data_IF_142477840361
#
_entry.id   IF_142477840361
#
_cell.length_a   1.000
_cell.length_b   1.000
_cell.length_c   1.000
_cell.angle_alpha   90.00
_cell.angle_beta   90.00
_cell.angle_gamma   90.00
#
_symmetry.space_group_name_H-M   'P 1'
#
loop_
_entity.id
_entity.type
_entity.pdbx_description
1 polymer ?
#
# COMPACT_ATOMS: atom_id res chain seq x y z
N UNK A 1 -18.20 56.08 -57.20
CA UNK A 1 -17.01 55.04 -56.33
C UNK A 1 -17.59 53.99 -55.96
N UNK A 2 -16.94 52.91 -55.89
CA UNK A 2 -17.47 51.55 -55.49
C UNK A 2 -16.41 51.41 -54.41
N UNK A 3 -17.10 51.02 -52.71
CA UNK A 3 -16.64 50.65 -51.69
C UNK A 3 -16.12 49.57 -51.83
N UNK A 4 -14.87 48.74 -51.49
CA UNK A 4 -14.46 47.30 -51.65
C UNK A 4 -14.64 47.09 -50.43
N UNK A 5 -15.49 46.37 -49.63
CA UNK A 5 -15.05 45.26 -48.27
C UNK A 5 -14.19 44.32 -48.19
N UNK A 6 -13.51 44.55 -47.70
CA UNK A 6 -12.37 43.31 -47.31
C UNK A 6 -12.82 42.87 -46.00
N UNK A 7 -13.52 41.22 -46.06
CA UNK A 7 -13.53 40.63 -44.89
C UNK A 7 -12.24 39.91 -44.61
N UNK A 8 -11.61 40.18 -43.42
CA UNK A 8 -11.09 39.71 -43.02
C UNK A 8 -11.51 38.12 -42.00
N UNK A 9 -10.91 37.46 -42.62
CA UNK A 9 -11.55 36.08 -42.13
C UNK A 9 -9.92 35.49 -40.90
N UNK A 10 -10.27 36.18 -39.98
CA UNK A 10 -9.51 35.48 -38.66
C UNK A 10 -9.55 33.85 -39.09
N UNK A 11 -8.69 33.20 -38.84
CA UNK A 11 -8.20 31.71 -38.54
C UNK A 11 -8.27 31.54 -37.26
N UNK A 12 -9.21 31.20 -36.22
CA UNK A 12 -8.60 30.91 -34.64
C UNK A 12 -7.77 29.43 -35.01
N UNK A 13 -6.65 29.29 -34.66
CA UNK A 13 -5.66 28.30 -35.00
C UNK A 13 -6.23 27.73 -32.92
N UNK A 14 -6.47 26.47 -33.19
CA UNK A 14 -7.27 25.53 -31.86
C UNK A 14 -6.06 24.62 -31.45
N UNK A 15 -5.10 25.27 -31.23
CA UNK A 15 -3.93 24.55 -30.92
C UNK A 15 -4.20 23.76 -29.46
N UNK A 16 -4.49 22.10 -29.51
CA UNK A 16 -5.03 21.01 -29.20
C UNK A 16 -3.95 21.34 -28.08
N UNK A 17 -4.12 21.82 -26.60
CA UNK A 17 -3.09 21.41 -25.66
C UNK A 17 -2.70 19.91 -24.95
N UNK A 18 -1.55 19.22 -25.26
CA UNK A 18 -1.77 18.02 -25.09
C UNK A 18 -2.17 17.66 -23.52
N UNK A 19 -2.84 16.83 -23.45
CA UNK A 19 -3.45 16.33 -22.31
C UNK A 19 -2.21 15.73 -21.16
N UNK A 20 -2.04 17.35 -20.45
CA UNK A 20 -0.98 16.59 -19.43
C UNK A 20 -1.46 15.38 -18.31
N UNK A 21 -1.47 14.36 -19.27
CA UNK A 21 -2.07 12.82 -18.05
C UNK A 21 -1.03 12.85 -16.93
N UNK A 22 -2.01 12.95 -16.10
CA UNK A 22 -1.52 12.83 -14.55
C UNK A 22 -0.32 11.92 -14.18
N UNK A 23 0.75 12.57 -13.57
CA UNK A 23 2.48 11.95 -12.94
C UNK A 23 1.90 11.34 -11.83
N UNK A 24 0.82 11.49 -11.34
CA UNK A 24 -0.27 10.52 -9.88
C UNK A 24 0.07 9.72 -9.98
N UNK A 25 0.46 8.77 -9.02
CA UNK A 25 0.96 7.17 -8.42
C UNK A 25 -0.04 6.84 -7.26
N UNK A 26 -0.74 5.94 -7.76
CA UNK A 26 -1.90 5.71 -6.46
C UNK A 26 -1.04 4.29 -5.90
N UNK A 27 -1.49 4.80 -4.52
CA UNK A 27 -0.93 3.39 -3.58
C UNK A 27 -1.78 3.19 -2.70
N UNK A 28 -1.76 1.56 -2.34
CA UNK A 28 -3.32 1.45 -1.68
C UNK A 28 -2.40 -0.09 -0.80
N UNK A 29 -2.61 -0.07 0.98
CA UNK A 29 -2.51 -0.71 1.67
C UNK A 29 -3.72 -1.32 2.02
N UNK A 30 -3.75 -3.01 2.15
CA UNK A 30 -4.93 -3.43 2.44
C UNK A 30 -4.90 -4.53 3.12
N UNK A 31 -5.00 -5.03 4.18
CA UNK A 31 -5.34 -6.25 5.10
C UNK A 31 -6.63 -6.41 4.36
N UNK A 32 -6.59 -7.72 3.73
CA UNK A 32 -7.79 -8.51 2.94
C UNK A 32 -8.26 -9.75 3.64
N UNK A 33 -7.84 -9.64 4.97
CA UNK A 33 -8.07 -10.88 5.65
C UNK A 33 -8.18 -12.48 5.17
N UNK A 34 -7.50 -13.04 5.86
CA UNK A 34 -6.77 -14.65 5.09
C UNK A 34 -8.29 -15.41 5.02
N UNK A 35 -8.20 -16.27 4.06
CA UNK A 35 -8.99 -17.26 3.62
C UNK A 35 -9.84 -18.11 4.92
N UNK A 36 -10.65 -18.15 5.48
CA UNK A 36 -11.15 -18.92 6.64
C UNK A 36 -12.83 -18.94 6.07
N UNK A 37 -13.60 -19.98 6.39
CA UNK A 37 -14.58 -20.30 6.33
C UNK A 37 -15.78 -20.07 7.61
N UNK A 38 -14.99 -19.86 8.92
CA UNK A 38 -14.99 -19.24 10.21
C UNK A 38 -15.63 -18.03 10.06
N UNK A 39 -15.14 -17.13 9.19
CA UNK A 39 -15.97 -15.67 8.99
C UNK A 39 -17.20 -15.77 8.39
N UNK A 40 -18.19 -16.97 8.37
CA UNK A 40 -18.89 -17.34 7.35
C UNK A 40 -19.45 -16.51 6.05
N UNK A 41 -20.88 -15.24 6.45
CA UNK A 41 -21.03 -14.63 4.91
C UNK A 41 -19.96 -13.41 4.88
N UNK A 42 -18.94 -13.08 5.43
CA UNK A 42 -17.91 -12.66 5.27
C UNK A 42 -16.13 -13.59 4.40
N UNK A 43 -16.58 -15.02 4.50
CA UNK A 43 -15.22 -16.02 4.03
C UNK A 43 -15.27 -15.29 2.77
N UNK A 44 -13.90 -15.36 2.20
CA UNK A 44 -13.01 -14.99 1.40
C UNK A 44 -13.78 -15.05 -0.44
N UNK A 45 -14.44 -16.19 -0.37
CA UNK A 45 -15.15 -16.35 -1.92
C UNK A 45 -16.25 -15.66 -2.02
N UNK A 46 -16.96 -14.78 -1.15
CA UNK A 46 -17.97 -13.24 -1.34
C UNK A 46 -17.29 -12.23 -1.03
N UNK A 47 -16.27 -12.08 -0.96
CA UNK A 47 -15.00 -10.68 -0.97
C UNK A 47 -13.99 -10.45 -1.79
N UNK A 48 -13.87 -11.57 -2.76
CA UNK A 48 -12.22 -11.63 -3.49
C UNK A 48 -12.94 -10.48 -4.64
N UNK A 49 -14.20 -10.41 -5.21
CA UNK A 49 -14.59 -9.01 -6.34
C UNK A 49 -14.70 -8.04 -5.96
N UNK A 50 -15.21 -8.01 -4.38
CA UNK A 50 -15.25 -6.29 -3.52
C UNK A 50 -13.80 -5.83 -3.44
N UNK A 51 -12.50 -6.92 -3.10
CA UNK A 51 -11.53 -6.46 -3.05
C UNK A 51 -10.71 -6.38 -4.19
N UNK A 52 -10.96 -6.99 -5.12
CA UNK A 52 -10.36 -6.61 -6.62
C UNK A 52 -10.95 -5.21 -7.34
N UNK A 53 -12.40 -5.22 -6.98
CA UNK A 53 -13.03 -3.67 -7.66
C UNK A 53 -12.89 -2.93 -6.97
N UNK A 54 -12.47 -2.60 -5.86
CA UNK A 54 -11.88 -1.33 -4.93
C UNK A 54 -10.62 -0.82 -5.83
N UNK A 55 -9.74 -2.07 -5.99
CA UNK A 55 -8.53 -1.93 -6.44
C UNK A 55 -8.61 -1.10 -7.89
N UNK A 56 -9.12 -2.03 -8.66
CA UNK A 56 -9.87 -1.38 -10.31
C UNK A 56 -10.19 0.07 -10.24
N UNK A 57 -11.16 0.38 -9.66
CA UNK A 57 -12.12 1.61 -9.51
C UNK A 57 -10.92 2.56 -9.01
N UNK A 58 -10.34 2.13 -7.82
CA UNK A 58 -9.14 3.26 -7.32
C UNK A 58 -7.84 3.75 -8.08
N UNK A 59 -7.87 2.61 -9.49
CA UNK A 59 -6.65 3.01 -10.28
C UNK A 59 -5.21 2.59 -9.27
N UNK A 60 -5.18 1.18 -8.47
CA UNK A 60 -3.90 1.80 -7.29
C UNK A 60 -3.19 1.24 -8.25
N UNK A 61 -1.76 1.98 -8.64
CA UNK A 61 -0.61 1.74 -9.23
C UNK A 61 0.41 0.65 -8.75
N UNK A 62 -0.08 0.60 -7.42
CA UNK A 62 0.53 -0.10 -5.93
C UNK A 62 -0.37 -0.57 -4.93
N UNK A 63 -0.75 -1.92 -5.35
CA UNK A 63 -1.30 -2.39 -3.83
C UNK A 63 -0.37 -3.16 -2.85
N UNK A 64 -0.41 -3.03 -1.73
CA UNK A 64 0.31 -3.53 -0.36
C UNK A 64 -0.99 -4.51 -0.36
N UNK A 65 -0.62 -5.86 -0.05
CA UNK A 65 -1.81 -6.44 1.06
C UNK A 65 -1.07 -7.50 1.96
N UNK A 66 -2.00 -8.14 3.00
CA UNK A 66 -2.14 -8.18 4.37
C UNK A 66 -2.88 -9.66 4.16
N UNK A 67 -2.20 -10.46 4.95
CA UNK A 67 -3.08 -11.80 5.54
C UNK A 67 -3.12 -12.61 3.89
N UNK A 68 -3.13 -12.46 3.15
CA UNK A 68 -2.95 -12.74 1.96
C UNK A 68 -2.43 -14.18 1.96
N UNK A 69 -3.62 -15.85 1.70
CA UNK A 69 -3.09 -17.33 1.31
C UNK A 69 -2.99 -17.19 0.00
N UNK A 70 -2.29 -18.49 -0.14
CA UNK A 70 -1.93 -18.63 -1.71
C UNK A 70 -3.03 -18.73 -2.54
N UNK A 71 -3.94 -19.18 -2.04
CA UNK A 71 -5.39 -19.23 -3.29
C UNK A 71 -5.85 -18.23 -3.32
N UNK A 72 -5.76 -17.19 -2.42
CA UNK A 72 -6.22 -15.36 -2.18
C UNK A 72 -5.18 -14.99 -2.99
N UNK A 73 -4.00 -15.04 -3.27
CA UNK A 73 -3.04 -14.53 -4.36
C UNK A 73 -3.69 -14.99 -5.64
N UNK A 74 -3.84 -16.22 -5.89
CA UNK A 74 -3.95 -16.76 -7.38
C UNK A 74 -5.62 -15.58 -8.05
N UNK A 75 -6.38 -16.11 -6.67
CA UNK A 75 -7.61 -15.43 -7.43
C UNK A 75 -7.77 -13.73 -7.54
N UNK A 76 -6.81 -12.95 -6.67
CA UNK A 76 -6.50 -11.83 -7.03
C UNK A 76 -5.50 -11.67 -8.48
N UNK A 77 -5.30 -12.58 -9.05
CA UNK A 77 -4.19 -12.35 -10.10
C UNK A 77 -4.90 -12.34 -11.54
N UNK A 78 -6.08 -13.42 -11.05
CA UNK A 78 -7.09 -13.54 -11.78
C UNK A 78 -8.18 -12.30 -11.97
N UNK A 79 -8.62 -12.12 -11.09
CA UNK A 79 -9.23 -10.49 -11.44
C UNK A 79 -8.62 -9.24 -11.37
N UNK A 80 -7.00 -9.39 -11.85
CA UNK A 80 -6.34 -7.82 -11.97
C UNK A 80 -5.12 -7.83 -12.81
N UNK A 81 -5.64 -8.60 -14.22
CA UNK A 81 -4.67 -9.56 -15.12
C UNK A 81 -3.62 -8.51 -15.84
N UNK A 82 -3.83 -7.09 -15.27
CA UNK A 82 -2.78 -5.84 -15.69
C UNK A 82 -2.08 -5.95 -14.64
N UNK A 83 -2.30 -6.73 -13.58
CA UNK A 83 -0.92 -6.36 -12.45
C UNK A 83 -0.11 -7.49 -12.90
N UNK A 84 1.04 -7.44 -11.90
CA UNK A 84 2.06 -8.57 -11.16
C UNK A 84 2.03 -8.15 -10.08
N UNK A 85 2.37 -9.03 -9.04
CA UNK A 85 2.78 -9.38 -8.21
C UNK A 85 4.60 -9.84 -7.36
N UNK A 86 4.69 -9.70 -6.36
CA UNK A 86 6.08 -9.98 -5.63
C UNK A 86 5.67 -10.19 -3.99
N UNK A 87 6.41 -11.22 -4.03
CA UNK A 87 5.70 -11.86 -2.16
C UNK A 87 5.78 -13.07 -2.02
N UNK A 88 6.28 -13.89 -1.16
CA UNK A 88 6.16 -15.78 -0.60
C UNK A 88 5.24 -15.19 0.58
N UNK A 89 4.90 -17.05 0.73
CA UNK A 89 4.42 -17.35 2.19
C UNK A 89 5.44 -17.08 3.41
N UNK A 90 5.18 -16.94 4.44
CA UNK A 90 5.58 -16.47 5.39
C UNK A 90 6.65 -17.14 6.43
N UNK A 91 5.87 -18.85 5.96
CA UNK A 91 6.44 -19.29 6.52
C UNK A 91 7.22 -20.74 6.21
N UNK A 92 7.35 -20.46 5.07
CA UNK A 92 8.89 -21.26 3.84
C UNK A 92 9.07 -20.44 2.98
N UNK A 93 8.91 -19.40 2.80
CA UNK A 93 9.63 -18.65 1.90
C UNK A 93 8.82 -18.67 0.55
N UNK A 94 8.26 -19.80 0.44
CA UNK A 94 7.50 -19.92 -0.93
C UNK A 94 6.19 -19.75 -1.05
N UNK A 95 5.02 -20.67 -1.06
CA UNK A 95 3.30 -20.69 -0.76
C UNK A 95 3.21 -20.60 0.73
N UNK A 96 3.39 -21.00 2.06
CA UNK A 96 3.14 -21.70 3.04
C UNK A 96 2.74 -20.19 4.26
N UNK A 97 2.16 -19.72 4.60
CA UNK A 97 1.22 -19.10 5.31
C UNK A 97 1.09 -17.83 4.71
N UNK A 98 0.92 -16.75 5.09
CA UNK A 98 0.49 -15.48 4.68
C UNK A 98 1.02 -14.60 3.89
N UNK A 99 0.99 -14.42 3.36
CA UNK A 99 1.70 -13.04 2.32
C UNK A 99 1.69 -11.93 3.07
N UNK A 100 2.99 -10.95 3.08
CA UNK A 100 2.48 -9.72 2.68
C UNK A 100 3.04 -9.04 1.23
N UNK A 101 2.49 -9.46 0.38
CA UNK A 101 2.59 -8.82 -1.49
C UNK A 101 2.60 -7.61 -1.65
N UNK A 102 3.22 -7.19 -2.64
CA UNK A 102 3.00 -6.12 -3.54
C UNK A 102 2.45 -6.24 -5.02
N UNK A 103 1.30 -6.37 -5.34
CA UNK A 103 0.32 -6.19 -6.55
C UNK A 103 1.27 -4.21 -7.00
N UNK A 104 1.28 -4.88 -8.53
CA UNK A 104 2.17 -3.46 -9.14
C UNK A 104 0.94 -3.55 -10.40
N UNK A 105 0.39 -2.55 -11.28
CA UNK A 105 0.09 -2.41 -12.76
C UNK A 105 1.27 -2.27 -13.75
N UNK A 106 1.10 -3.21 -14.33
CA UNK A 106 2.29 -3.55 -15.43
C UNK A 106 2.39 -2.33 -16.61
N UNK A 107 1.02 -1.50 -16.44
CA UNK A 107 1.37 -0.49 -17.53
C UNK A 107 2.13 0.65 -17.11
N UNK A 108 2.32 0.92 -15.65
CA UNK A 108 2.77 2.07 -15.29
C UNK A 108 4.09 1.83 -14.60
N UNK A 109 4.23 0.62 -14.08
CA UNK A 109 5.49 0.17 -13.36
C UNK A 109 6.42 -1.14 -14.04
N UNK A 110 7.43 -0.71 -13.73
CA UNK A 110 8.18 -2.06 -13.77
C UNK A 110 8.98 -2.33 -13.03
N UNK A 111 8.89 -3.39 -12.60
CA UNK A 111 9.84 -4.22 -11.23
C UNK A 111 11.26 -4.42 -11.93
N UNK A 112 12.50 -4.12 -11.05
CA UNK A 112 13.78 -3.97 -11.34
C UNK A 112 14.62 -5.19 -10.48
N UNK A 113 13.83 -5.18 -9.24
CA UNK A 113 14.81 -6.02 -7.86
C UNK A 113 13.27 -6.16 -7.13
N UNK A 114 13.29 -7.24 -6.78
CA UNK A 114 12.16 -8.01 -5.70
C UNK A 114 13.17 -8.83 -4.53
N UNK A 115 13.10 -9.07 -3.29
CA UNK A 115 13.47 -10.00 -2.52
C UNK A 115 12.45 -9.12 -1.04
N UNK A 116 11.80 -10.81 -0.38
CA UNK A 116 11.53 -10.65 1.16
C UNK A 116 12.54 -10.93 2.14
N UNK A 117 11.95 -10.36 3.30
CA UNK A 117 12.70 -10.70 4.38
C UNK A 117 12.04 -10.62 5.56
N UNK A 118 12.50 -11.48 6.96
CA UNK A 118 11.52 -11.82 7.80
C UNK A 118 12.10 -10.76 8.96
N UNK A 119 10.87 -9.97 9.90
CA UNK A 119 10.83 -9.57 10.50
C UNK A 119 11.69 -10.37 12.27
N UNK A 120 12.82 -10.95 12.31
CA UNK A 120 13.73 -11.29 13.33
C UNK A 120 15.33 -11.27 13.68
N UNK A 121 15.40 -11.60 14.04
CA UNK A 121 17.17 -11.42 14.31
C UNK A 121 17.97 -12.13 13.02
N UNK A 122 17.36 -13.21 12.46
CA UNK A 122 18.01 -13.52 11.32
C UNK A 122 16.82 -13.39 10.34
N UNK A 123 17.38 -12.57 9.80
CA UNK A 123 16.50 -11.50 8.75
C UNK A 123 16.12 -13.02 7.29
N UNK A 124 17.47 -12.88 7.33
CA UNK A 124 17.34 -13.38 5.76
C UNK A 124 17.25 -15.29 5.51
N UNK A 125 16.30 -15.70 7.02
CA UNK A 125 16.23 -17.26 6.83
C UNK A 125 14.47 -17.14 6.96
N UNK A 126 14.22 -18.04 5.94
CA UNK A 126 12.55 -18.46 6.04
C UNK A 126 12.45 -18.54 7.35
N UNK A 127 11.10 -18.52 7.45
CA UNK A 127 10.45 -19.28 8.25
C UNK A 127 10.66 -18.56 9.71
N UNK A 128 12.09 -17.55 9.78
CA UNK A 128 12.77 -17.37 11.31
C UNK A 128 11.45 -16.40 11.88
N UNK A 129 11.44 -16.53 13.49
CA UNK A 129 10.98 -15.74 14.61
C UNK A 129 11.58 -15.36 15.32
N UNK A 130 11.22 -14.31 16.11
CA UNK A 130 12.35 -13.39 17.40
C UNK A 130 11.27 -12.87 18.05
N UNK A 131 12.57 -12.17 19.18
CA UNK A 131 11.46 -11.63 20.50
C UNK A 131 10.24 -12.38 20.84
N UNK A 132 9.30 -11.85 21.06
CA UNK A 132 7.73 -12.40 21.99
C UNK A 132 6.87 -12.25 20.69
N UNK A 133 7.25 -12.48 18.97
CA UNK A 133 6.66 -12.76 18.03
C UNK A 133 5.86 -13.76 18.40
N UNK A 134 4.17 -13.65 18.14
CA UNK A 134 3.41 -15.13 18.27
C UNK A 134 3.54 -15.88 16.93
N UNK A 135 3.49 -15.31 15.59
CA UNK A 135 4.05 -15.97 14.43
C UNK A 135 4.80 -14.91 13.51
N UNK A 136 5.29 -15.78 12.69
CA UNK A 136 6.82 -14.97 11.28
C UNK A 136 5.67 -14.33 10.79
N UNK A 137 6.99 -13.21 10.81
CA UNK A 137 6.17 -11.92 10.05
C UNK A 137 7.29 -11.61 8.75
N UNK A 138 6.92 -10.97 7.78
CA UNK A 138 7.87 -10.61 6.55
C UNK A 138 7.40 -9.41 6.28
N UNK A 139 8.86 -8.83 5.25
CA UNK A 139 8.67 -7.88 4.86
C UNK A 139 8.67 -7.98 3.36
N UNK A 140 8.51 -7.92 2.55
CA UNK A 140 8.55 -7.97 0.93
C UNK A 140 8.68 -6.60 0.57
N UNK A 141 9.47 -6.07 -0.28
CA UNK A 141 10.13 -4.73 -1.25
C UNK A 141 10.66 -5.16 -2.81
N UNK A 142 9.97 -3.74 -3.24
CA UNK A 142 10.21 -4.27 -4.90
C UNK A 142 11.03 -3.04 -5.23
N UNK A 143 12.34 -2.55 -6.08
CA UNK A 143 12.71 -1.59 -7.07
C UNK A 143 11.88 -1.30 -7.95
N UNK A 144 11.28 -0.23 -7.70
CA UNK A 144 10.55 0.02 -9.38
C UNK A 144 10.99 1.13 -10.42
N UNK A 145 10.67 0.93 -11.41
CA UNK A 145 10.72 2.14 -12.37
C UNK A 145 9.25 2.59 -12.76
N UNK A 146 9.20 4.28 -12.87
CA UNK A 146 7.77 4.67 -13.19
C UNK A 146 8.38 4.91 -14.50
N UNK A 147 7.80 3.94 -15.50
CA UNK A 147 7.39 3.89 -16.83
C UNK A 147 7.32 5.06 -17.96
N UNK A 148 6.21 6.39 -17.08
CA UNK A 148 5.67 7.48 -17.44
C UNK A 148 6.99 8.59 -16.99
N UNK A 149 7.55 8.33 -15.62
CA UNK A 149 8.44 9.28 -14.76
C UNK A 149 10.09 9.53 -15.28
N UNK A 150 10.36 8.19 -15.46
CA UNK A 150 11.66 7.21 -15.59
C UNK A 150 11.65 7.41 -14.31
N UNK A 151 11.50 7.92 -13.29
CA UNK A 151 11.40 8.09 -12.00
C UNK A 151 12.22 6.22 -11.32
N UNK A 152 13.24 6.31 -10.15
CA UNK A 152 13.36 5.17 -9.65
C UNK A 152 12.80 5.25 -8.46
N UNK A 153 11.97 4.42 -7.36
CA UNK A 153 11.85 4.21 -6.10
C UNK A 153 11.71 2.96 -5.45
N UNK A 154 11.85 2.69 -4.36
CA UNK A 154 10.95 1.37 -3.99
C UNK A 154 9.76 1.70 -3.05
N UNK A 155 9.37 0.20 -3.05
CA UNK A 155 8.09 0.13 -2.24
C UNK A 155 8.37 -1.14 -1.57
N UNK A 156 7.66 -1.01 -0.08
CA UNK A 156 7.92 -1.96 0.96
C UNK A 156 6.83 -2.39 1.39
N UNK A 157 6.46 -3.74 2.18
CA UNK A 157 5.19 -4.01 2.72
C UNK A 157 5.09 -4.75 3.40
N UNK A 158 4.59 -5.20 4.38
CA UNK A 158 4.48 -5.33 6.15
C UNK A 158 3.39 -5.91 6.59
N UNK A 159 3.27 -7.06 7.56
CA UNK A 159 2.83 -7.01 8.65
C UNK A 159 3.21 -7.10 9.84
N UNK A 160 3.04 -6.58 11.15
CA UNK A 160 3.62 -6.47 12.35
C UNK A 160 2.81 -7.37 13.12
N UNK A 161 3.75 -8.19 14.12
CA UNK A 161 3.06 -8.56 15.15
C UNK A 161 1.26 -8.16 15.60
N UNK A 162 0.62 -8.93 15.81
CA UNK A 162 -0.48 -8.85 16.22
C UNK A 162 -0.30 -8.87 18.26
N UNK A 163 0.26 -10.23 18.43
CA UNK A 163 0.54 -9.73 19.96
C UNK A 163 1.62 -9.34 20.70
N UNK A 164 2.85 -9.57 19.93
CA UNK A 164 4.66 -9.73 20.69
C UNK A 164 4.68 -7.51 20.51
N UNK A 165 4.59 -7.24 21.61
CA UNK A 165 4.88 -5.64 21.55
C UNK A 165 6.34 -5.67 21.03
N UNK A 166 7.43 -6.21 21.94
CA UNK A 166 8.56 -6.33 21.88
C UNK A 166 8.90 -6.63 20.27
N UNK A 167 8.30 -7.47 20.01
CA UNK A 167 8.47 -7.37 17.92
C UNK A 167 7.89 -6.28 17.17
N UNK A 168 7.01 -5.84 17.36
CA UNK A 168 6.42 -4.86 17.19
C UNK A 168 7.90 -3.78 16.70
N UNK A 169 8.28 -3.86 18.16
CA UNK A 169 9.50 -2.51 18.21
C UNK A 169 10.61 -3.00 17.67
N UNK A 170 11.08 -3.97 17.71
CA UNK A 170 12.12 -4.49 16.93
C UNK A 170 11.79 -4.18 15.39
N UNK A 171 10.74 -5.14 15.13
CA UNK A 171 10.52 -4.81 13.79
C UNK A 171 10.02 -3.78 13.26
N UNK A 172 10.08 -2.49 13.91
CA UNK A 172 10.06 -1.09 13.54
C UNK A 172 11.64 -0.65 13.45
N UNK A 173 12.46 -0.43 14.28
CA UNK A 173 13.97 -0.92 13.99
C UNK A 173 14.52 -1.35 12.93
N UNK A 174 14.70 -2.20 12.79
CA UNK A 174 15.00 -3.57 11.51
C UNK A 174 14.03 -3.03 10.17
N UNK A 175 13.19 -2.85 10.04
CA UNK A 175 12.58 -1.87 8.84
C UNK A 175 13.06 -0.47 8.69
N UNK A 176 13.36 0.17 9.44
CA UNK A 176 14.06 1.18 9.25
C UNK A 176 15.37 1.04 9.15
N UNK A 177 15.97 0.53 9.32
CA UNK A 177 17.72 -0.21 9.16
C UNK A 177 17.42 -0.82 7.48
N UNK A 178 16.70 -2.08 7.34
CA UNK A 178 16.89 -2.29 6.16
C UNK A 178 16.19 -1.13 4.69
N UNK A 179 15.41 -0.72 5.25
CA UNK A 179 15.12 0.75 3.89
C UNK A 179 16.50 1.43 3.82
N UNK A 180 17.19 1.97 5.16
CA UNK A 180 18.46 2.07 4.48
C UNK A 180 19.36 2.02 3.82
N UNK A 181 19.73 0.10 3.77
CA UNK A 181 20.57 -0.46 3.40
C UNK A 181 19.84 -0.72 2.07
N UNK A 182 18.71 -1.06 1.71
CA UNK A 182 18.28 -1.47 0.60
C UNK A 182 17.95 -0.11 -0.35
N UNK A 183 17.85 0.25 -0.05
CA UNK A 183 16.97 2.02 -0.61
C UNK A 183 18.07 2.96 -1.27
N UNK A 184 19.07 3.26 0.23
CA UNK A 184 20.19 4.02 0.14
C UNK A 184 19.16 5.68 0.55
N UNK A 185 19.39 6.20 -0.40
CA UNK A 185 19.15 7.68 -0.46
C UNK A 185 17.86 7.96 -1.67
N UNK A 186 17.27 6.36 -2.23
CA UNK A 186 16.62 6.54 -2.96
C UNK A 186 15.08 6.74 -2.56
N UNK A 187 13.72 6.85 -3.03
CA UNK A 187 12.50 7.48 -2.58
C UNK A 187 11.88 6.05 -2.11
N UNK A 188 11.55 5.69 -0.84
CA UNK A 188 10.59 4.95 -0.87
C UNK A 188 8.88 5.09 -0.70
N UNK A 189 8.38 4.07 -0.56
CA UNK A 189 6.69 4.10 0.01
C UNK A 189 6.55 2.74 0.81
N UNK A 190 6.31 2.98 1.72
CA UNK A 190 5.88 1.82 2.97
C UNK A 190 4.40 1.26 3.04
N UNK A 191 3.98 0.68 2.64
CA UNK A 191 2.94 -0.18 3.38
C UNK A 191 2.80 -1.06 4.20
N UNK A 192 1.57 -0.73 5.00
CA UNK A 192 1.38 -2.44 5.80
C UNK A 192 0.28 -1.98 6.89
N UNK A 193 -0.40 -3.38 7.49
CA UNK A 193 -0.16 -3.16 8.89
C UNK A 193 0.47 -3.40 10.13
N UNK A 194 0.34 -2.54 10.81
CA UNK A 194 1.23 -2.17 11.75
C UNK A 194 0.90 -2.74 13.22
N UNK A 195 -0.45 -3.23 12.99
CA UNK A 195 -0.81 -3.48 14.80
C UNK A 195 -0.32 -2.68 15.47
N UNK A 196 -0.26 -1.56 15.35
CA UNK A 196 0.48 -0.65 16.10
C UNK A 196 -0.91 1.03 16.38
N UNK A 197 -1.01 1.63 16.54
CA UNK A 197 -2.00 2.69 16.91
C UNK A 197 -0.93 3.55 17.25
N UNK A 198 -1.00 5.32 16.21
CA UNK A 198 -0.07 6.22 16.38
C UNK A 198 0.68 6.87 17.83
N UNK A 199 -0.31 6.34 18.83
CA UNK A 199 0.53 6.26 20.16
C UNK A 199 1.55 5.39 20.37
N UNK A 200 1.52 4.27 19.95
CA UNK A 200 1.99 2.92 20.23
C UNK A 200 4.00 3.22 19.70
N UNK A 201 4.77 2.48 20.46
CA UNK A 201 5.99 2.62 20.38
C UNK A 201 6.45 2.09 18.89
N UNK A 202 6.02 1.29 18.47
CA UNK A 202 6.38 1.06 16.98
C UNK A 202 6.50 2.07 15.79
N UNK A 203 5.09 2.78 15.92
CA UNK A 203 4.93 4.28 15.22
C UNK A 203 5.77 4.80 15.77
N UNK A 204 5.95 5.19 17.02
CA UNK A 204 6.80 6.10 17.41
C UNK A 204 8.04 5.81 16.72
N UNK A 205 8.85 4.95 16.90
CA UNK A 205 9.89 4.96 16.31
C UNK A 205 10.34 4.52 14.78
N UNK A 206 8.83 4.59 14.25
CA UNK A 206 9.15 4.82 12.83
C UNK A 206 9.20 6.53 12.46
N UNK A 207 8.36 7.22 13.08
CA UNK A 207 8.33 8.92 12.96
C UNK A 207 8.77 9.41 13.69
N UNK A 208 10.19 8.93 14.70
CA UNK A 208 11.07 9.35 15.25
C UNK A 208 11.55 10.69 14.68
N UNK A 209 11.40 12.16 14.52
CA UNK A 209 12.30 12.95 13.91
C UNK A 209 13.47 13.21 14.44
N UNK A 210 13.72 12.81 15.41
CA UNK A 210 15.33 12.76 15.83
C UNK A 210 16.27 11.81 15.36
N UNK A 211 15.38 10.04 14.99
CA UNK A 211 16.58 9.16 13.71
C UNK A 211 16.82 9.77 12.60
N UNK A 212 17.70 10.09 11.76
CA UNK A 212 17.69 10.17 10.55
C UNK A 212 16.78 9.45 9.33
N UNK A 213 16.54 8.14 10.06
CA UNK A 213 15.81 7.20 9.42
C UNK A 213 14.31 7.59 9.29
N UNK A 214 13.77 8.09 10.06
CA UNK A 214 12.68 8.11 10.40
C UNK A 214 11.63 8.51 8.99
N UNK A 215 10.09 8.17 9.39
CA UNK A 215 9.49 8.02 7.86
C UNK A 215 8.57 8.76 8.36
N UNK A 216 7.92 9.21 7.40
CA UNK A 216 6.59 10.36 7.49
C UNK A 216 5.45 9.69 6.79
N UNK A 217 4.19 9.75 7.83
CA UNK A 217 2.81 9.26 7.24
C UNK A 217 2.88 10.21 6.39
N UNK A 218 1.85 9.62 5.02
CA UNK A 218 0.97 10.14 4.11
C UNK A 218 0.21 11.03 4.38
N UNK A 219 -0.38 10.33 5.33
CA UNK A 219 -1.72 11.36 5.83
C UNK A 219 -1.13 12.57 6.25
N UNK A 220 -0.34 12.95 7.08
CA UNK A 220 -0.08 14.47 7.43
C UNK A 220 0.94 14.92 6.49
N UNK A 221 1.21 14.49 5.42
CA UNK A 221 1.60 15.18 4.28
C UNK A 221 0.44 15.52 3.23
N UNK A 222 -0.89 15.14 3.59
CA UNK A 222 -1.69 15.02 2.66
C UNK A 222 -1.85 16.83 2.76
N UNK A 223 -2.03 16.70 0.96
CA UNK A 223 -2.48 18.53 0.73
C UNK A 223 -4.04 18.59 0.85
N UNK A 224 -4.99 17.55 0.72
CA UNK A 224 -6.27 17.29 1.04
C UNK A 224 -6.68 17.38 2.42
N UNK A 225 -7.62 17.62 2.83
CA UNK A 225 -8.29 17.08 4.50
C UNK A 225 -8.33 15.29 4.29
N UNK A 226 -7.94 14.81 5.16
CA UNK A 226 -8.30 13.02 4.71
C UNK A 226 -9.45 12.76 4.81
N UNK A 227 -10.04 11.95 3.51
CA UNK A 227 -11.39 11.49 3.44
C UNK A 227 -11.59 9.86 4.27
N UNK A 228 -12.76 9.86 4.68
CA UNK A 228 -13.33 8.72 5.62
C UNK A 228 -13.21 8.72 6.77
N UNK A 229 -13.26 7.29 7.35
CA UNK A 229 -13.06 7.42 8.72
C UNK A 229 -11.25 7.23 9.20
N UNK A 230 -11.17 7.64 10.21
CA UNK A 230 -10.07 7.91 11.04
C UNK A 230 -9.21 6.62 11.00
N UNK A 231 -9.67 5.58 11.86
CA UNK A 231 -9.49 3.99 12.23
C UNK A 231 -9.81 2.95 10.88
N UNK A 232 -8.93 2.08 10.50
CA UNK A 232 -8.48 1.43 9.59
C UNK A 232 -9.37 -0.41 10.13
N UNK A 233 -9.73 -0.23 11.51
CA UNK A 233 -10.36 -1.94 11.59
C UNK A 233 -11.35 -1.74 11.49
N UNK A 234 -12.23 -2.21 11.28
CA UNK A 234 -13.54 -3.14 10.88
C UNK A 234 -14.59 -3.89 12.08
N UNK A 235 -13.54 -5.03 11.76
CA UNK A 235 -14.19 -6.18 12.11
C UNK A 235 -15.12 -7.02 11.56
N UNK A 236 -15.69 -6.63 10.64
CA UNK A 236 -16.70 -6.88 9.53
C UNK A 236 -17.69 -6.38 10.58
N UNK A 237 -18.06 -5.44 11.05
CA UNK A 237 -19.18 -4.65 12.40
C UNK A 237 -19.22 -3.48 11.93
N UNK A 238 -20.57 -2.71 11.98
CA UNK A 238 -20.63 -1.17 11.50
C UNK A 238 -20.45 -0.67 12.24
N UNK A 239 -20.44 -1.13 14.24
CA UNK A 239 -20.99 -0.23 15.16
C UNK A 239 -19.50 -0.19 15.70
N UNK A 240 -18.84 -1.57 15.93
CA UNK A 240 -17.26 -1.07 16.95
C UNK A 240 -16.42 -0.88 16.10
N UNK A 241 -15.51 0.28 15.92
CA UNK A 241 -14.47 0.72 14.72
C UNK A 241 -13.44 1.44 16.36
N UNK A 242 -12.33 0.58 16.02
CA UNK A 242 -11.08 1.40 16.43
C UNK A 242 -11.58 3.34 15.64
N UNK A 243 -11.38 4.10 16.59
CA UNK A 243 -11.02 5.59 16.06
C UNK A 243 -9.49 6.23 15.74
N UNK A 244 -8.36 4.34 15.67
CA UNK A 244 -7.44 4.86 15.58
C UNK A 244 -6.78 3.84 14.29
N UNK A 245 -5.75 4.06 13.45
CA UNK A 245 -5.62 3.76 12.35
C UNK A 245 -4.42 2.55 13.14
N UNK A 246 -4.48 1.17 12.26
CA UNK A 246 -3.18 0.25 12.21
C UNK A 246 -3.04 -0.22 11.04
N UNK A 247 -3.14 0.01 9.70
CA UNK A 247 -2.60 0.50 8.80
C UNK A 247 -2.45 1.82 8.13
N UNK A 248 -0.85 2.15 7.05
CA UNK A 248 -0.17 2.92 7.20
C UNK A 248 0.23 2.72 5.82
N UNK A 249 -0.14 4.08 4.89
CA UNK A 249 1.34 4.48 3.82
C UNK A 249 2.67 5.64 4.45
N UNK A 250 4.02 4.77 5.10
CA UNK A 250 4.84 5.87 5.52
C UNK A 250 5.43 5.35 4.12
N UNK A 251 6.68 7.31 4.21
CA UNK A 251 7.05 7.74 2.61
C UNK A 251 8.40 8.34 3.46
N UNK A 252 9.44 7.59 2.44
CA UNK A 252 10.78 8.08 2.57
C UNK A 252 11.53 8.78 1.64
N UNK A 253 11.91 10.20 1.69
CA UNK A 253 12.45 11.13 0.85
C UNK A 253 11.27 11.88 0.50
N UNK A 254 11.72 12.89 -0.82
CA UNK A 254 10.59 13.69 -1.11
C UNK A 254 9.72 13.66 -2.16
N UNK A 255 8.40 13.18 -1.40
CA UNK A 255 6.96 12.73 -2.16
C UNK A 255 6.33 14.08 -1.79
N UNK A 256 5.23 14.19 -2.79
CA UNK A 256 4.02 15.20 -2.14
C UNK A 256 3.09 14.64 -2.42
N UNK A 257 2.33 14.71 -1.41
CA UNK A 257 0.72 13.68 -1.17
C UNK A 257 -0.71 14.16 -1.12
N UNK A 258 -1.06 14.33 -2.58
CA UNK A 258 -1.83 15.16 -3.14
C UNK A 258 -3.29 14.88 -2.70
N UNK A 259 -3.61 13.92 -1.79
CA UNK A 259 -4.95 12.99 -0.76
C UNK A 259 -4.41 12.05 -0.30
N UNK A 260 -5.34 11.51 0.57
CA UNK A 260 -5.25 10.65 1.35
C UNK A 260 -6.51 10.47 1.77
N UNK A 261 -6.52 8.51 1.82
CA UNK A 261 -8.46 7.97 2.24
C UNK A 261 -8.07 6.69 3.01
N UNK A 262 -9.35 6.94 3.73
CA UNK A 262 -9.56 5.73 3.97
C UNK A 262 -10.97 5.08 3.38
N UNK A 263 -10.79 4.53 2.89
CA UNK A 263 -12.03 3.58 1.74
C UNK A 263 -12.67 2.47 2.52
N UNK A 264 -14.16 3.12 2.92
CA UNK A 264 -14.90 2.78 3.78
C UNK A 264 -16.25 1.63 3.19
N UNK A 265 -16.07 1.81 1.66
CA UNK A 265 -17.38 0.85 0.82
C UNK A 265 -17.98 -0.03 1.70
N UNK A 266 -19.04 -0.28 1.44
CA UNK A 266 -19.77 -1.85 1.63
C UNK A 266 -21.13 -1.69 0.60
N UNK A 267 -20.98 -3.28 0.17
CA UNK A 267 -21.98 -3.56 -0.71
C UNK A 267 -23.04 -4.54 0.32
N UNK A 268 -24.34 -3.80 0.30
CA UNK A 268 -25.08 -4.32 0.55
C UNK A 268 -24.98 -4.59 2.46
N UNK A 269 -23.83 -3.11 2.86
CA UNK A 269 -23.90 -3.65 4.39
C UNK A 269 -22.64 -4.33 4.29
N UNK A 270 -22.22 -5.27 3.47
CA UNK A 270 -21.42 -6.41 3.94
C UNK A 270 -19.77 -5.41 3.45
N UNK A 271 -18.70 -5.80 4.27
CA UNK A 271 -16.91 -5.18 3.88
C UNK A 271 -16.96 -6.14 3.26
N UNK A 272 -15.64 -5.49 2.37
CA UNK A 272 -14.61 -6.25 1.39
C UNK A 272 -13.49 -6.74 2.61
N UNK A 273 -13.37 -6.41 3.65
CA UNK A 273 -11.95 -6.94 4.37
C UNK A 273 -12.56 -6.40 5.96
N UNK A 274 -12.19 -7.01 6.69
CA UNK A 274 -12.37 -6.71 8.26
C UNK A 274 -11.52 -5.13 8.24
N UNK A 275 -10.91 -4.74 7.54
CA UNK A 275 -9.87 -3.91 7.60
C UNK A 275 -10.44 -2.76 6.26
N UNK A 276 -10.37 -1.68 6.04
CA UNK A 276 -10.88 -0.68 5.58
C UNK A 276 -9.35 -0.55 4.63
N UNK A 277 -8.92 -0.14 3.68
CA UNK A 277 -8.33 -0.08 2.58
C UNK A 277 -7.78 1.38 3.20
N UNK A 278 -6.61 1.56 2.90
CA UNK A 278 -5.83 3.01 3.08
C UNK A 278 -5.16 3.48 1.57
N UNK A 279 -5.70 4.28 1.15
CA UNK A 279 -4.70 5.45 -0.12
C UNK A 279 -4.37 6.43 0.08
N UNK A 280 -3.25 6.55 -0.85
CA UNK A 280 -2.10 7.66 -1.35
C UNK A 280 -2.34 7.69 -2.12
N UNK A 281 -2.42 9.37 -2.46
CA UNK A 281 -1.86 9.83 -4.36
C UNK A 281 -0.67 10.53 -4.23
N UNK A 282 0.36 9.95 -4.88
CA UNK A 282 1.73 10.49 -4.80
C UNK A 282 2.28 11.07 -5.77
N UNK A 283 2.99 11.86 -5.87
CA UNK A 283 3.69 12.82 -6.48
C UNK A 283 4.94 12.75 -6.56
N UNK A 284 6.34 12.19 -6.83
CA UNK A 284 7.64 12.24 -6.99
C UNK A 284 8.23 13.32 -7.49
#
# INVERSE_FOLDING_TARGET
MKKIFYFIFSIILIVAMPEVKSQDLNVMTFNIRYNTMSDSVNAWPYRKDKVASQVLFHEAHILGVQEALHDQMVDLQQRLPQYKYAGTGRDDGKEKGEYSAIFYDTTRLQALQTKTFWLSETPEIAGSKSWDAAITRIVTWIKFRDKKTKKIFFAFNTHFDHIGKIARRESAKLLLQKIKEIAGTTPAVITGDFNAEPADEPVQVIKDLSNPLHLTDSKELSRKPHYGPTGTFNGFKNKERSDQPIDYIFLKGKWKVLKHATISQTWEGLFASDHFSVMATLSL
#
